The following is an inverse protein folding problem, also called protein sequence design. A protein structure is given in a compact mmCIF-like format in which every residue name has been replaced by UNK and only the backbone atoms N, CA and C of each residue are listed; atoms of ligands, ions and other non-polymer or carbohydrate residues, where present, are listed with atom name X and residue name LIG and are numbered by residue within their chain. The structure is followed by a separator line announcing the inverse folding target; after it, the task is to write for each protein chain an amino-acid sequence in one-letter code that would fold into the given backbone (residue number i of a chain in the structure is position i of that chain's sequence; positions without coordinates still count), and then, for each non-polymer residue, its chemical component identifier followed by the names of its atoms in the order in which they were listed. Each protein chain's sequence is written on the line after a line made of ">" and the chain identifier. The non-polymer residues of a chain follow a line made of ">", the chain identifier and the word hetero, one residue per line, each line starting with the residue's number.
data_IF_559094544750
#
_entry.id   IF_559094544750
#
_cell.length_a   1.000
_cell.length_b   1.000
_cell.length_c   1.000
_cell.angle_alpha   90.00
_cell.angle_beta   90.00
_cell.angle_gamma   90.00
#
_symmetry.space_group_name_H-M   'P 1'
#
loop_
_entity.id
_entity.type
_entity.pdbx_description
1 polymer ?
#
# COMPACT_ATOMS: atom_id res chain seq x y z
N UNK A 1 19.01 -17.10 -42.86
CA UNK A 1 17.77 -17.10 -42.05
C UNK A 1 17.90 -17.11 -40.67
N UNK A 2 17.28 -16.05 -40.01
CA UNK A 2 17.23 -15.78 -38.67
C UNK A 2 15.96 -15.88 -37.86
N UNK A 3 16.24 -16.44 -37.16
CA UNK A 3 15.26 -17.08 -36.33
C UNK A 3 15.00 -15.91 -35.77
N UNK A 4 13.99 -15.40 -35.44
CA UNK A 4 13.41 -14.22 -34.89
C UNK A 4 12.70 -15.11 -33.17
N UNK A 5 13.33 -14.86 -31.98
CA UNK A 5 12.92 -14.94 -30.68
C UNK A 5 11.68 -13.81 -30.67
N UNK A 6 10.47 -14.73 -30.10
CA UNK A 6 9.15 -13.92 -29.73
C UNK A 6 9.54 -13.73 -28.63
N UNK A 7 9.69 -12.76 -28.66
CA UNK A 7 9.62 -11.89 -26.99
C UNK A 7 8.75 -12.38 -26.44
N UNK A 8 8.39 -13.08 -25.34
CA UNK A 8 6.96 -13.57 -24.47
C UNK A 8 6.84 -12.16 -23.66
N UNK A 9 5.22 -11.71 -24.06
CA UNK A 9 5.39 -10.39 -23.29
C UNK A 9 4.86 -11.08 -21.87
N UNK A 10 5.83 -10.79 -20.94
CA UNK A 10 6.21 -11.29 -19.37
C UNK A 10 5.33 -9.85 -18.98
N UNK A 11 3.98 -10.20 -18.51
CA UNK A 11 2.82 -9.83 -17.68
C UNK A 11 3.71 -8.86 -16.98
N UNK A 12 2.61 -7.78 -16.40
CA UNK A 12 2.96 -6.55 -15.75
C UNK A 12 3.68 -6.62 -14.47
N UNK A 13 3.95 -7.96 -13.97
CA UNK A 13 4.32 -8.16 -12.65
C UNK A 13 5.45 -7.92 -11.92
N UNK A 14 5.37 -7.08 -10.99
CA UNK A 14 7.11 -6.86 -10.59
C UNK A 14 6.75 -7.03 -8.69
N UNK A 15 7.71 -7.27 -8.35
CA UNK A 15 8.39 -7.41 -6.92
C UNK A 15 9.50 -7.21 -6.43
N UNK A 16 9.75 -6.50 -5.24
CA UNK A 16 10.89 -6.63 -4.95
C UNK A 16 10.46 -7.25 -2.95
N UNK A 17 11.78 -8.09 -2.72
CA UNK A 17 11.87 -7.90 -1.06
C UNK A 17 12.86 -7.45 -0.42
N UNK A 18 13.43 -6.34 -1.08
CA UNK A 18 14.82 -4.92 -1.02
C UNK A 18 16.16 -6.16 -0.38
N UNK A 19 16.43 -7.29 -0.80
CA UNK A 19 17.42 -8.13 -0.93
C UNK A 19 18.58 -7.32 -1.22
N UNK A 20 18.26 -6.07 -2.73
CA UNK A 20 18.96 -5.51 -3.31
C UNK A 20 19.78 -4.08 -2.99
N UNK A 21 19.05 -4.01 -1.46
CA UNK A 21 18.47 -2.73 -0.62
C UNK A 21 17.21 -2.22 -1.42
N UNK A 22 17.00 -0.52 -1.82
CA UNK A 22 16.23 -0.20 -2.42
C UNK A 22 16.56 -0.38 -4.23
N UNK A 23 17.74 -0.81 -4.90
CA UNK A 23 17.82 -1.07 -6.05
C UNK A 23 16.29 -1.84 -6.56
N UNK A 24 16.05 -2.72 -6.28
CA UNK A 24 14.49 -3.25 -7.12
C UNK A 24 13.23 -2.21 -7.05
N UNK A 25 13.54 -0.84 -5.62
CA UNK A 25 12.15 -0.82 -5.87
C UNK A 25 12.09 0.62 -6.74
N UNK A 26 13.36 1.33 -6.86
CA UNK A 26 14.33 2.49 -7.46
C UNK A 26 14.13 2.08 -8.72
N UNK A 27 14.08 0.98 -9.56
CA UNK A 27 13.90 0.34 -10.72
C UNK A 27 12.81 1.34 -11.76
N UNK A 28 13.03 1.51 -12.79
CA UNK A 28 11.99 2.00 -13.65
C UNK A 28 11.55 3.16 -13.23
N UNK A 29 10.08 3.41 -12.76
CA UNK A 29 9.86 4.41 -12.45
C UNK A 29 9.38 4.24 -10.31
N UNK A 30 9.90 3.53 -10.05
CA UNK A 30 9.66 3.67 -8.45
C UNK A 30 10.90 4.83 -7.90
N UNK A 31 10.75 5.46 -6.73
CA UNK A 31 10.81 5.86 -6.00
C UNK A 31 10.90 6.38 -4.55
N UNK A 32 11.67 6.66 -3.71
CA UNK A 32 10.98 6.37 -2.42
C UNK A 32 11.37 7.57 -2.00
N UNK A 33 10.24 8.44 -0.75
CA UNK A 33 11.03 10.11 -0.14
C UNK A 33 10.61 9.75 1.38
N UNK A 34 10.93 10.85 1.73
CA UNK A 34 10.60 11.19 3.35
C UNK A 34 10.19 12.45 3.59
N UNK A 35 8.85 12.35 4.76
CA UNK A 35 8.96 14.17 4.92
C UNK A 35 8.50 14.41 6.55
N UNK A 36 9.19 15.32 7.38
CA UNK A 36 8.58 15.57 8.36
C UNK A 36 9.29 15.05 9.50
N UNK A 37 10.68 14.76 9.72
CA UNK A 37 10.96 13.61 11.00
C UNK A 37 10.95 12.29 10.54
N UNK A 38 10.58 11.77 9.38
CA UNK A 38 10.65 10.33 8.93
C UNK A 38 11.68 9.92 8.55
N UNK A 39 12.15 8.35 8.38
CA UNK A 39 13.16 7.91 8.29
C UNK A 39 12.53 6.43 7.49
N UNK A 40 13.79 6.42 6.80
CA UNK A 40 14.01 5.39 5.88
C UNK A 40 15.18 4.67 5.63
N UNK A 41 15.03 2.43 6.06
CA UNK A 41 16.05 2.29 6.61
C UNK A 41 16.22 0.55 6.00
N UNK A 42 17.24 0.58 5.41
CA UNK A 42 17.10 -1.41 5.22
C UNK A 42 17.55 -1.81 6.73
N UNK A 43 17.12 -2.67 7.02
CA UNK A 43 16.83 -3.92 8.04
C UNK A 43 17.54 -4.96 8.01
N UNK A 44 17.83 -5.75 9.06
CA UNK A 44 18.24 -7.53 8.81
C UNK A 44 17.11 -8.11 10.06
N UNK A 45 16.51 -7.79 10.81
CA UNK A 45 15.52 -7.68 11.44
C UNK A 45 14.46 -6.63 11.77
N UNK A 46 13.32 -7.05 12.03
CA UNK A 46 12.79 -8.10 11.34
C UNK A 46 12.65 -8.15 10.46
N UNK A 47 12.63 -9.66 9.26
CA UNK A 47 12.79 -9.83 8.72
C UNK A 47 11.31 -11.04 7.76
N UNK A 48 10.69 -10.60 6.81
CA UNK A 48 9.72 -11.59 6.62
C UNK A 48 10.03 -12.94 5.92
N UNK A 49 11.16 -12.47 4.75
CA UNK A 49 11.89 -13.88 3.84
C UNK A 49 13.29 -12.73 3.57
N UNK A 50 13.80 -14.03 3.38
CA UNK A 50 15.35 -13.55 3.19
C UNK A 50 16.29 -12.95 3.73
N UNK A 51 17.05 -11.54 3.52
CA UNK A 51 17.94 -11.24 4.80
C UNK A 51 17.73 -9.84 4.87
N UNK A 52 17.03 -9.14 4.40
CA UNK A 52 16.69 -7.51 4.60
C UNK A 52 15.31 -7.44 4.44
N UNK A 53 14.56 -6.43 5.44
CA UNK A 53 13.26 -5.96 4.86
C UNK A 53 13.26 -3.85 5.06
N UNK A 54 13.06 -3.16 4.50
CA UNK A 54 12.79 -2.15 5.38
C UNK A 54 11.87 -1.63 6.06
N UNK A 55 12.70 -0.62 7.21
CA UNK A 55 11.66 -0.13 8.28
C UNK A 55 11.23 1.53 8.30
N UNK A 56 9.94 1.95 8.11
CA UNK A 56 9.73 3.01 7.94
C UNK A 56 9.49 3.76 9.11
N UNK A 57 9.82 4.92 9.44
CA UNK A 57 10.05 5.45 10.76
C UNK A 57 8.93 6.80 10.66
N UNK A 58 7.72 6.96 11.71
CA UNK A 58 7.70 8.19 11.64
C UNK A 58 7.00 8.66 12.86
N UNK A 59 7.27 9.98 12.71
CA UNK A 59 6.76 10.89 14.15
C UNK A 59 5.24 11.47 13.92
N UNK A 60 4.27 10.85 14.72
CA UNK A 60 2.85 10.88 14.44
C UNK A 60 2.54 12.58 15.42
N UNK A 61 3.41 13.41 15.72
CA UNK A 61 3.05 14.41 16.79
C UNK A 61 2.90 15.63 15.39
N UNK A 62 2.93 15.16 14.00
CA UNK A 62 3.01 16.54 13.39
C UNK A 62 1.56 16.83 13.74
N UNK A 63 1.00 18.50 13.12
CA UNK A 63 -0.17 18.57 12.46
C UNK A 63 -0.58 18.63 11.54
N UNK A 64 -2.32 19.53 11.30
CA UNK A 64 -2.53 18.89 9.98
C UNK A 64 -2.45 19.07 8.56
N UNK A 65 -1.30 20.17 8.96
CA UNK A 65 -0.23 20.68 7.53
C UNK A 65 1.15 20.18 7.41
N UNK A 66 1.67 19.19 8.35
CA UNK A 66 2.83 19.01 9.02
C UNK A 66 3.11 17.14 8.63
N UNK A 67 2.46 16.42 8.25
CA UNK A 67 2.24 15.12 8.65
C UNK A 67 3.43 14.16 8.19
N UNK A 68 4.45 13.12 8.88
CA UNK A 68 5.09 12.74 8.91
C UNK A 68 4.70 11.34 7.93
N UNK A 69 5.78 11.26 7.16
CA UNK A 69 5.30 9.97 6.16
C UNK A 69 6.84 9.55 5.17
N UNK A 70 6.57 8.47 5.22
CA UNK A 70 7.67 7.70 4.25
C UNK A 70 6.76 6.93 3.35
N UNK A 71 6.89 7.07 2.12
CA UNK A 71 6.11 6.35 0.68
C UNK A 71 7.30 6.19 0.19
N UNK A 72 7.36 4.71 -0.72
CA UNK A 72 7.93 3.79 -1.45
C UNK A 72 6.61 3.99 -2.27
N UNK A 73 7.01 4.62 -3.93
CA UNK A 73 6.05 4.66 -5.06
C UNK A 73 6.11 4.07 -6.00
N UNK A 74 5.40 3.23 -6.66
CA UNK A 74 5.63 3.01 -8.39
C UNK A 74 4.27 3.46 -9.06
N UNK A 75 4.72 3.82 -9.85
CA UNK A 75 4.04 4.60 -10.98
C UNK A 75 4.19 4.18 -12.50
N UNK A 76 3.33 4.41 -13.12
CA UNK A 76 3.27 4.65 -14.64
C UNK A 76 1.89 4.49 -15.32
N UNK A 77 2.07 3.32 -16.42
CA UNK A 77 1.08 2.53 -17.12
C UNK A 77 0.87 1.51 -16.02
N UNK A 78 -0.01 1.35 -15.46
CA UNK A 78 -1.09 0.75 -14.27
C UNK A 78 -1.79 -0.69 -14.71
N UNK A 79 -1.44 -1.42 -14.14
CA UNK A 79 -2.22 -2.78 -14.49
C UNK A 79 -4.27 -2.82 -14.82
N UNK A 80 -5.02 -3.06 -15.73
CA UNK A 80 -6.30 -2.72 -16.08
C UNK A 80 -6.76 -3.78 -14.21
N UNK A 81 -6.74 -4.86 -13.93
CA UNK A 81 -6.67 -5.42 -13.25
C UNK A 81 -5.05 -6.22 -12.70
N UNK A 82 -4.89 -5.81 -11.04
CA UNK A 82 -3.58 -6.54 -10.17
C UNK A 82 -4.22 -6.81 -8.89
N UNK A 83 -3.42 -7.97 -8.34
CA UNK A 83 -3.20 -7.51 -6.65
C UNK A 83 -2.23 -6.70 -6.51
N UNK A 84 -2.10 -5.90 -5.51
CA UNK A 84 -1.33 -5.05 -4.79
C UNK A 84 -1.04 -5.85 -3.54
N UNK A 85 0.37 -5.98 -2.71
CA UNK A 85 0.76 -6.76 -1.82
C UNK A 85 1.77 -6.44 -1.02
N UNK A 86 1.82 -6.78 -0.14
CA UNK A 86 3.36 -6.33 0.72
C UNK A 86 2.90 -6.67 2.39
N UNK A 87 4.24 -7.21 2.73
CA UNK A 87 4.32 -8.16 4.22
C UNK A 87 4.61 -6.49 4.96
N UNK A 88 3.30 -6.43 6.03
CA UNK A 88 3.66 -5.70 7.23
C UNK A 88 3.91 -6.41 8.86
N UNK A 89 4.86 -5.75 9.14
CA UNK A 89 4.71 -5.70 10.83
C UNK A 89 4.85 -4.70 11.18
N UNK A 90 4.14 -4.36 12.49
CA UNK A 90 4.03 -3.20 13.25
C UNK A 90 4.25 -4.04 14.73
N UNK A 91 5.24 -4.00 15.39
CA UNK A 91 5.89 -4.04 16.77
C UNK A 91 5.32 -3.60 17.56
N UNK A 92 4.57 -3.20 17.93
CA UNK A 92 3.61 -1.95 19.15
C UNK A 92 2.48 -1.59 18.77
N UNK A 93 0.99 -1.94 19.66
CA UNK A 93 -0.09 -1.49 19.86
C UNK A 93 0.10 0.53 19.57
N UNK A 94 -0.70 0.87 18.99
CA UNK A 94 -0.76 2.35 18.73
C UNK A 94 -2.07 2.93 19.06
N UNK A 95 -2.18 4.17 19.26
CA UNK A 95 -3.75 4.80 19.09
C UNK A 95 -3.34 5.50 17.54
N UNK A 96 -4.67 5.40 16.72
CA UNK A 96 -4.65 6.49 15.61
C UNK A 96 -6.14 6.81 15.67
N UNK A 97 -6.09 8.53 14.84
CA UNK A 97 -7.47 9.28 14.58
C UNK A 97 -7.98 8.30 13.61
N UNK A 98 -7.12 7.61 12.66
CA UNK A 98 -7.92 6.82 11.72
C UNK A 98 -7.54 7.27 10.52
N UNK A 99 -5.83 8.38 10.12
CA UNK A 99 -5.01 8.93 9.33
C UNK A 99 -3.75 8.29 9.08
N UNK A 100 -3.74 6.86 10.20
CA UNK A 100 -2.84 6.17 9.57
C UNK A 100 -2.09 5.23 8.06
N UNK A 101 -1.81 5.68 7.03
CA UNK A 101 -2.10 4.89 5.93
C UNK A 101 -0.97 4.22 5.83
N UNK A 102 -1.32 3.12 4.97
CA UNK A 102 0.04 2.11 5.02
C UNK A 102 0.00 1.93 3.06
N UNK A 103 -1.47 2.14 2.42
CA UNK A 103 -1.31 1.73 1.00
C UNK A 103 -2.33 3.15 0.31
N UNK A 104 -1.50 3.71 -0.60
CA UNK A 104 -2.38 4.82 -1.08
C UNK A 104 -2.35 4.74 -2.83
N UNK A 105 -3.72 4.76 -3.24
CA UNK A 105 -3.83 4.69 -5.01
C UNK A 105 -4.36 6.34 -5.64
N UNK A 106 -3.27 6.71 -6.85
CA UNK A 106 -3.85 8.01 -7.16
C UNK A 106 -4.13 7.12 -8.64
N UNK A 107 -5.12 7.76 -9.78
CA UNK A 107 -5.28 7.59 -11.09
C UNK A 107 -5.25 8.59 -11.59
N UNK A 108 -4.92 9.47 -13.05
CA UNK A 108 -4.60 10.32 -13.84
C UNK A 108 -4.67 9.93 -15.33
N UNK A 109 -4.55 10.93 -15.89
CA UNK A 109 -3.66 10.86 -17.22
C UNK A 109 -2.12 11.11 -17.38
N UNK A 110 -1.96 11.76 -15.64
CA UNK A 110 -0.41 11.68 -15.81
C UNK A 110 -0.01 12.23 -14.55
N UNK A 111 1.21 12.21 -13.80
CA UNK A 111 1.47 12.42 -12.28
C UNK A 111 1.17 13.90 -12.36
N UNK A 112 0.94 14.76 -12.92
CA UNK A 112 0.07 16.44 -12.73
C UNK A 112 -0.96 16.56 -13.04
N UNK A 113 -1.85 15.60 -13.12
CA UNK A 113 -3.01 15.12 -13.45
C UNK A 113 -3.75 14.13 -12.94
N UNK A 114 -3.34 14.15 -11.52
CA UNK A 114 -3.39 12.58 -10.54
C UNK A 114 -4.42 13.51 -9.68
N UNK A 115 -5.38 12.09 -9.37
CA UNK A 115 -6.08 12.06 -8.07
C UNK A 115 -6.51 10.99 -7.44
N UNK A 116 -6.72 11.14 -6.27
CA UNK A 116 -6.68 9.85 -5.51
C UNK A 116 -7.86 9.11 -5.14
N UNK A 117 -7.32 7.64 -5.35
CA UNK A 117 -8.96 6.67 -5.55
C UNK A 117 -9.03 5.94 -4.16
N UNK A 118 -7.78 5.11 -3.73
CA UNK A 118 -8.52 4.56 -2.14
C UNK A 118 -7.25 4.83 -1.48
N UNK A 119 -7.46 4.81 -0.02
CA UNK A 119 -6.53 4.64 1.03
C UNK A 119 -7.26 3.11 1.30
N UNK A 120 -5.67 2.14 2.05
CA UNK A 120 -6.09 1.77 3.20
C UNK A 120 -5.07 2.07 4.26
N UNK A 121 -5.61 2.31 5.16
CA UNK A 121 -5.09 2.72 6.54
C UNK A 121 -5.47 1.92 7.53
N UNK A 122 -4.92 2.02 8.86
CA UNK A 122 -5.53 1.24 10.37
C UNK A 122 -5.70 2.37 10.85
N UNK A 123 -7.04 2.00 11.69
CA UNK A 123 -8.10 2.32 12.81
C UNK A 123 -7.87 1.41 14.11
N UNK A 124 -8.55 2.44 14.95
CA UNK A 124 -8.94 1.81 16.33
C UNK A 124 -9.73 1.04 16.13
N UNK A 125 -10.29 -0.38 16.57
CA UNK A 125 -11.67 -0.98 16.78
C UNK A 125 -12.22 -0.15 18.67
N UNK A 126 -13.39 -0.44 18.45
CA UNK A 126 -13.98 -0.24 19.75
C UNK A 126 -13.46 -0.56 21.07
N UNK A 127 -12.67 -1.93 21.53
CA UNK A 127 -11.39 -2.01 22.09
C UNK A 127 -10.20 -1.76 21.87
N UNK A 128 -9.94 -0.65 21.09
CA UNK A 128 -8.90 -0.49 20.63
C UNK A 128 -7.68 -0.95 20.25
N UNK A 129 -8.37 -1.43 20.14
CA UNK A 129 -7.33 -2.68 19.06
C UNK A 129 -7.14 -2.57 17.06
N UNK A 130 -5.49 -2.53 16.48
CA UNK A 130 -5.66 -2.06 15.45
C UNK A 130 -6.25 -2.79 14.36
N UNK A 131 -7.37 -2.01 12.91
CA UNK A 131 -7.87 -2.99 12.38
C UNK A 131 -7.45 -1.94 10.64
N UNK A 132 -8.02 -2.64 10.07
CA UNK A 132 -7.86 -2.17 8.67
C UNK A 132 -9.33 -1.70 8.55
N UNK A 133 -8.84 -0.38 7.74
CA UNK A 133 -10.31 0.71 7.25
C UNK A 133 -9.71 0.83 5.69
N UNK A 134 -10.43 1.41 5.03
CA UNK A 134 -10.38 1.66 3.54
C UNK A 134 -10.68 3.15 3.47
N UNK A 135 -10.41 4.17 2.60
CA UNK A 135 -11.22 5.49 2.42
C UNK A 135 -11.27 5.24 0.93
N UNK A 136 -12.52 5.83 -0.02
CA UNK A 136 -12.88 5.36 -1.59
C UNK A 136 -13.11 6.79 -1.94
N UNK A 137 -11.74 7.87 -2.28
CA UNK A 137 -11.98 9.24 -2.54
C UNK A 137 -12.58 9.45 -3.92
N UNK A 138 -13.18 8.13 -4.66
CA UNK A 138 -14.31 8.82 -6.23
C UNK A 138 -15.66 9.28 -4.99
N UNK A 139 -16.03 8.35 -4.46
CA UNK A 139 -17.39 8.62 -3.16
C UNK A 139 -16.84 9.54 -1.98
N UNK A 140 -16.13 10.01 -1.68
CA UNK A 140 -15.33 10.26 -0.31
C UNK A 140 -15.81 9.81 0.81
N UNK A 141 -16.14 8.06 0.60
CA UNK A 141 -16.88 7.69 1.89
C UNK A 141 -15.80 6.15 2.69
N UNK A 142 -15.96 5.79 3.76
CA UNK A 142 -15.60 5.16 4.48
C UNK A 142 -16.22 3.60 3.85
N UNK A 143 -15.91 2.78 2.84
CA UNK A 143 -16.56 1.23 3.24
C UNK A 143 -16.83 0.43 4.24
N UNK A 144 -18.03 0.13 4.81
CA UNK A 144 -18.55 -0.43 5.65
C UNK A 144 -17.67 -1.61 6.06
N UNK A 145 -16.34 -2.28 6.83
CA UNK A 145 -15.94 -2.94 7.01
C UNK A 145 -16.91 -4.03 8.43
N UNK A 146 -17.44 -5.23 7.98
CA UNK A 146 -18.22 -5.81 8.81
C UNK A 146 -16.89 -7.00 9.69
N UNK A 147 -17.15 -6.44 11.22
CA UNK A 147 -15.91 -7.61 12.09
C UNK A 147 -14.39 -7.68 11.17
N UNK A 148 -13.82 -6.70 10.93
CA UNK A 148 -12.64 -6.67 10.63
C UNK A 148 -11.57 -7.40 11.33
N UNK A 149 -10.74 -8.50 11.15
CA UNK A 149 -10.02 -8.90 11.83
C UNK A 149 -9.05 -7.95 12.32
N UNK A 150 -8.18 -8.48 14.08
CA UNK A 150 -7.41 -7.67 14.23
C UNK A 150 -6.09 -7.75 13.57
N UNK A 151 -5.42 -6.41 13.15
CA UNK A 151 -4.02 -6.20 12.75
C UNK A 151 -3.45 -6.98 13.85
N UNK A 152 -2.61 -8.18 13.46
CA UNK A 152 -1.34 -8.65 14.39
C UNK A 152 -0.69 -7.46 14.25
N UNK A 153 0.02 -7.67 15.92
CA UNK A 153 1.18 -6.58 17.00
C UNK A 153 2.42 -7.68 16.96
N UNK A 154 3.65 -7.53 16.49
CA UNK A 154 4.68 -8.44 16.52
C UNK A 154 5.13 -9.80 16.04
N UNK A 155 4.20 -9.59 14.76
CA UNK A 155 4.24 -10.62 14.24
C UNK A 155 3.84 -10.14 12.46
N UNK A 156 4.23 -10.48 11.29
CA UNK A 156 4.10 -9.88 9.45
C UNK A 156 2.87 -10.87 9.75
N UNK A 157 2.21 -9.83 9.00
CA UNK A 157 0.51 -10.24 7.86
C UNK A 157 1.00 -9.67 6.52
N UNK A 158 -0.12 -10.43 5.54
CA UNK A 158 0.16 -10.34 4.39
C UNK A 158 -1.30 -9.38 4.15
N UNK A 159 -0.69 -7.82 3.66
CA UNK A 159 -1.99 -6.72 3.38
C UNK A 159 -1.91 -6.89 1.64
N UNK A 160 -2.90 -6.91 1.11
CA UNK A 160 -3.22 -6.96 -0.28
C UNK A 160 -4.60 -6.65 -0.43
N UNK A 161 -4.81 -5.90 -1.75
CA UNK A 161 -5.60 -5.03 -2.40
C UNK A 161 -5.70 -5.79 -4.01
N UNK A 162 -6.61 -6.28 -4.46
CA UNK A 162 -6.90 -6.17 -5.35
C UNK A 162 -8.08 -4.97 -6.08
N UNK A 163 -6.98 -4.92 -7.22
CA UNK A 163 -7.74 -3.76 -7.79
C UNK A 163 -8.39 -3.82 -9.45
N UNK A 164 -9.60 -4.12 -9.87
CA UNK A 164 -10.53 -4.38 -11.51
C UNK A 164 -10.22 -2.96 -11.62
N UNK A 165 -10.04 -1.85 -12.34
CA UNK A 165 -10.37 -0.63 -12.51
C UNK A 165 -10.86 -0.42 -14.37
N UNK A 166 -12.00 0.52 -13.69
CA UNK A 166 -13.13 0.67 -14.92
C UNK A 166 -14.04 1.83 -14.15
N UNK A 167 -13.81 2.79 -15.54
CA UNK A 167 -14.62 4.22 -15.61
C UNK A 167 -16.62 3.67 -15.45
N UNK A 168 -16.80 2.07 -15.87
CA UNK A 168 -17.96 2.02 -15.99
C UNK A 168 -18.35 1.00 -14.45
N UNK A 169 -19.60 0.74 -14.12
CA UNK A 169 -19.91 0.21 -12.53
C UNK A 169 -19.74 -1.40 -13.18
N UNK A 170 -18.38 -1.84 -13.23
CA UNK A 170 -18.01 -3.30 -13.00
C UNK A 170 -16.42 -3.27 -12.61
N UNK A 171 -16.21 -2.55 -11.81
CA UNK A 171 -15.07 -2.47 -11.66
C UNK A 171 -15.51 -3.16 -9.93
N UNK A 172 -14.35 -3.40 -9.49
CA UNK A 172 -14.23 -4.44 -8.49
C UNK A 172 -12.58 -3.93 -7.40
N UNK A 173 -13.01 -4.34 -6.03
CA UNK A 173 -12.13 -3.86 -4.84
C UNK A 173 -12.29 -5.31 -3.83
N UNK A 174 -10.77 -5.94 -3.89
CA UNK A 174 -11.06 -6.45 -2.75
C UNK A 174 -9.68 -6.37 -1.69
N UNK A 175 -10.16 -6.31 -0.10
CA UNK A 175 -9.11 -6.24 0.54
C UNK A 175 -8.75 -7.85 1.12
N UNK A 176 -6.93 -8.01 1.50
CA UNK A 176 -7.19 -9.16 2.41
C UNK A 176 -6.45 -8.71 3.41
N UNK A 177 -6.77 -9.35 4.65
CA UNK A 177 -5.53 -9.53 5.87
C UNK A 177 -5.40 -10.85 5.71
N UNK A 178 -3.63 -11.46 5.54
CA UNK A 178 -3.24 -12.68 5.02
C UNK A 178 -4.47 -13.69 4.31
N UNK A 179 -5.23 -14.52 4.19
CA UNK A 179 -5.97 -15.09 4.06
C UNK A 179 -7.29 -14.68 4.04
N UNK A 180 -7.71 -13.91 4.94
CA UNK A 180 -9.25 -13.54 5.45
C UNK A 180 -9.55 -12.17 4.12
N UNK A 181 -10.37 -12.28 3.53
CA UNK A 181 -11.39 -11.21 3.17
C UNK A 181 -11.66 -10.39 3.48
N UNK A 182 -11.37 -9.08 3.84
CA UNK A 182 -11.76 -8.15 5.08
C UNK A 182 -12.80 -7.09 4.45
N UNK A 183 -12.74 -7.01 3.24
CA UNK A 183 -13.83 -5.94 1.96
C UNK A 183 -13.82 -6.32 0.88
N UNK A 184 -15.02 -6.80 0.33
CA UNK A 184 -15.21 -6.64 -1.20
C UNK A 184 -16.15 -5.97 -1.72
N UNK A 185 -16.02 -5.11 -2.39
CA UNK A 185 -16.79 -3.72 -3.63
C UNK A 185 -16.56 -4.72 -4.56
N UNK A 186 -18.36 -4.34 -5.50
CA UNK A 186 -18.88 -5.14 -6.61
C UNK A 186 -19.59 -4.16 -7.42
N UNK A 187 -19.73 -3.74 -8.82
CA UNK A 187 -20.11 -3.01 -9.43
C UNK A 187 -20.34 -1.70 -9.55
N UNK A 188 -19.33 -0.69 -9.12
CA UNK A 188 -18.52 0.07 -8.92
C UNK A 188 -17.78 0.83 -10.00
N UNK A 189 -17.30 2.22 -9.80
CA UNK A 189 -16.89 2.94 -10.78
C UNK A 189 -15.15 2.72 -9.92
N UNK A 190 -14.09 2.52 -10.55
CA UNK A 190 -13.02 2.35 -10.14
C UNK A 190 -11.70 3.54 -10.75
N UNK A 191 -11.79 3.69 -11.50
CA UNK A 191 -11.05 4.41 -12.51
C UNK A 191 -10.68 3.51 -13.57
N UNK A 192 -9.82 3.93 -14.52
CA UNK A 192 -9.56 3.48 -15.73
C UNK A 192 -8.71 4.02 -16.83
N UNK A 193 -8.08 5.30 -16.03
CA UNK A 193 -6.95 5.92 -16.62
C UNK A 193 -6.02 5.16 -17.23
N UNK A 194 -5.17 5.08 -17.79
CA UNK A 194 -3.83 4.50 -18.26
C UNK A 194 -2.77 4.96 -16.94
N UNK A 195 -2.41 6.37 -16.66
CA UNK A 195 -1.71 6.35 -15.44
C UNK A 195 -2.03 5.89 -14.24
N UNK A 196 -0.97 5.43 -13.40
CA UNK A 196 -1.57 5.47 -11.65
C UNK A 196 -0.79 5.49 -11.32
N UNK A 197 -0.75 5.37 -9.78
CA UNK A 197 0.49 5.52 -8.58
C UNK A 197 -0.54 4.31 -7.51
N UNK A 198 0.76 3.55 -7.08
CA UNK A 198 0.63 2.98 -6.21
C UNK A 198 1.81 3.39 -4.83
N UNK A 199 1.51 3.10 -3.30
CA UNK A 199 2.41 3.21 -2.68
C UNK A 199 2.10 2.51 -1.45
N UNK A 200 3.24 1.80 -1.01
CA UNK A 200 3.64 1.43 0.10
C UNK A 200 4.20 2.19 1.26
N UNK A 201 3.83 2.58 2.43
CA UNK A 201 4.22 3.81 3.33
C UNK A 201 3.97 3.27 4.72
N UNK A 202 4.23 4.66 5.26
CA UNK A 202 3.86 4.60 6.76
C UNK A 202 3.82 6.05 6.89
N UNK A 203 2.00 6.25 6.63
CA UNK A 203 1.91 7.40 6.48
C UNK A 203 0.83 8.19 7.58
N UNK A 204 1.36 9.18 9.07
CA UNK A 204 0.33 9.63 10.06
C UNK A 204 0.22 10.90 10.31
N UNK A 205 -0.90 11.42 10.87
CA UNK A 205 -0.94 12.35 11.39
C UNK A 205 -0.68 12.48 13.04
N UNK A 206 -1.67 11.92 13.16
CA UNK A 206 -1.83 11.79 14.80
C UNK A 206 -2.03 10.10 15.38
N UNK A 207 -0.73 9.81 16.57
CA UNK A 207 -0.20 8.31 16.76
C UNK A 207 -0.06 8.64 18.53
N UNK A 208 -0.43 7.77 18.89
CA UNK A 208 0.19 7.41 20.35
C UNK A 208 0.60 6.42 21.04
N UNK A 209 1.88 6.30 21.10
CA UNK A 209 3.32 7.08 21.20
C UNK A 209 3.14 7.46 19.75
N UNK A 210 3.83 8.60 19.67
CA UNK A 210 4.00 9.22 18.30
C UNK A 210 4.90 8.95 17.46
N UNK A 211 6.29 8.46 17.88
CA UNK A 211 7.41 7.83 17.01
C UNK A 211 6.96 6.04 17.10
N UNK A 212 7.11 6.05 15.47
CA UNK A 212 6.42 4.65 14.95
C UNK A 212 7.09 4.28 13.94
N UNK A 213 7.52 2.73 13.94
CA UNK A 213 8.61 2.38 12.81
C UNK A 213 6.97 1.24 12.86
N UNK A 214 6.75 0.73 11.28
CA UNK A 214 6.64 0.10 10.55
C UNK A 214 7.76 -0.95 9.52
N UNK A 215 7.52 -2.26 9.61
CA UNK A 215 8.42 -2.92 8.62
C UNK A 215 7.89 -3.55 7.85
N UNK A 216 8.17 -3.80 6.39
CA UNK A 216 7.87 -3.76 5.03
C UNK A 216 8.93 -4.73 4.28
N UNK A 217 8.11 -5.79 3.87
CA UNK A 217 8.84 -6.56 3.32
C UNK A 217 7.93 -7.24 2.03
N UNK A 218 8.64 -8.23 0.98
CA UNK A 218 7.69 -8.88 0.02
C UNK A 218 6.50 -8.36 -0.82
N UNK A 219 7.19 -6.84 -1.03
CA UNK A 219 6.12 -6.32 -1.86
C UNK A 219 5.89 -6.11 -3.36
N UNK A 220 4.61 -6.07 -3.75
CA UNK A 220 4.27 -7.14 -4.90
C UNK A 220 3.25 -6.06 -5.78
N UNK A 221 3.39 -6.48 -7.13
CA UNK A 221 2.07 -6.11 -8.11
C UNK A 221 2.14 -7.54 -8.87
N UNK A 222 0.55 -8.03 -9.12
CA UNK A 222 0.68 -9.21 -9.49
C UNK A 222 -0.46 -9.19 -10.44
N UNK A 223 -0.60 -8.53 -11.61
CA UNK A 223 -1.87 -8.81 -13.22
C UNK A 223 -2.34 -9.74 -13.03
N UNK A 224 -3.72 -9.53 -12.77
CA UNK A 224 -4.69 -10.42 -12.65
C UNK A 224 -5.83 -10.67 -14.21
N UNK A 225 -5.61 -11.73 -14.87
CA UNK A 225 -6.08 -11.84 -16.33
C UNK A 225 -7.42 -11.66 -16.56
#
# INVERSE_FOLDING_TARGET
>A
MSSASSEGVVGNSWSTGFEDGMCGYLAEQGYCYTRHEATLEIVQSPVHDGKFAVAFTVNGNATTEDRSQVRCVRQGEMPKSAVYGAWYFIPEQRTSDGNWNLFHFLGGESEADSHALWDVSLANNADGKLVLSVFNFLTGTHPRITNPPEVPIGRWFHLRFELKRSAQANGEVILYQDDATVLTLRDLITDDTTWGQWYVGNYARTLTPALTTVYVDDVTISEVP
#
